data_IF_418832836196
#
_entry.id   IF_418832836196
#
_cell.length_a   1.000
_cell.length_b   1.000
_cell.length_c   1.000
_cell.angle_alpha   90.00
_cell.angle_beta   90.00
_cell.angle_gamma   90.00
#
_symmetry.space_group_name_H-M   'P 1'
#
loop_
_entity.id
_entity.type
_entity.pdbx_description
1 polymer ?
#
# COMPACT_ATOMS: atom_id res chain seq x y z
N UNK A 1 -19.79 -0.15 12.04
CA UNK A 1 -18.99 0.00 10.20
C UNK A 1 -18.18 0.62 10.12
N UNK A 2 -17.29 1.07 9.32
CA UNK A 2 -16.70 2.11 8.95
C UNK A 2 -16.29 2.08 7.58
N UNK A 3 -16.94 2.78 6.93
CA UNK A 3 -16.34 2.53 5.16
C UNK A 3 -15.87 3.81 4.44
N UNK A 4 -14.89 3.47 3.73
CA UNK A 4 -13.97 4.67 3.83
C UNK A 4 -13.84 4.59 1.82
N UNK A 5 -14.11 5.38 1.29
CA UNK A 5 -13.63 5.92 0.06
C UNK A 5 -12.30 6.34 -0.42
N UNK A 6 -11.91 5.31 -0.83
CA UNK A 6 -10.06 5.94 -0.99
C UNK A 6 -9.66 7.00 -1.83
N UNK A 7 -11.08 7.91 -2.66
CA UNK A 7 -11.00 9.41 -2.59
C UNK A 7 -10.46 9.74 -1.97
N UNK A 8 -11.16 10.46 -1.32
CA UNK A 8 -11.13 10.81 -0.01
C UNK A 8 -9.58 11.11 1.09
N UNK A 9 -8.96 9.80 0.87
CA UNK A 9 -7.76 9.32 1.18
C UNK A 9 -6.37 10.25 1.06
N UNK A 10 -5.73 10.96 1.83
CA UNK A 10 -4.67 11.77 1.16
C UNK A 10 -3.62 10.65 1.07
N UNK A 11 -2.72 10.88 0.14
CA UNK A 11 -1.25 10.30 -0.38
C UNK A 11 -0.54 10.21 0.86
N UNK A 12 0.27 9.55 1.69
CA UNK A 12 1.11 9.18 2.66
C UNK A 12 2.75 9.69 1.67
N UNK A 13 3.40 10.69 2.43
CA UNK A 13 4.57 10.91 2.50
C UNK A 13 5.32 9.96 2.34
N UNK A 14 5.83 9.07 1.38
CA UNK A 14 6.80 7.57 1.97
C UNK A 14 8.21 8.19 1.02
N UNK A 15 9.46 7.04 1.70
CA UNK A 15 10.53 7.15 0.87
C UNK A 15 10.67 6.09 -0.64
N UNK A 16 9.25 5.48 -0.88
CA UNK A 16 9.38 5.30 -2.16
C UNK A 16 8.38 5.65 -3.52
N UNK A 17 7.86 7.00 -3.02
CA UNK A 17 7.69 8.08 -4.07
C UNK A 17 6.90 7.21 -4.79
N UNK A 18 5.55 6.68 -4.73
CA UNK A 18 4.66 6.15 -4.93
C UNK A 18 3.06 6.70 -3.94
N UNK A 19 2.08 6.39 -4.77
CA UNK A 19 1.13 6.48 -4.12
C UNK A 19 0.22 5.80 -3.20
N UNK A 20 0.82 6.06 -1.87
CA UNK A 20 0.35 4.98 -0.96
C UNK A 20 -0.61 5.60 0.11
N UNK A 21 -1.83 4.82 0.32
CA UNK A 21 -2.87 5.25 0.95
C UNK A 21 -3.50 4.32 2.10
N UNK A 22 -3.12 4.92 3.10
CA UNK A 22 -3.49 4.22 4.97
C UNK A 22 -4.61 3.97 5.21
N UNK A 23 -5.59 3.02 4.73
CA UNK A 23 -7.06 3.12 5.00
C UNK A 23 -7.36 2.51 6.32
N UNK A 24 -6.86 1.65 6.74
CA UNK A 24 -7.04 1.75 8.82
C UNK A 24 -5.80 1.14 9.48
N UNK A 25 -5.88 1.31 10.75
CA UNK A 25 -4.28 1.40 11.41
C UNK A 25 -5.62 0.55 12.74
N UNK A 26 -5.54 -0.79 12.82
CA UNK A 26 -5.65 -1.25 14.11
C UNK A 26 -4.63 -2.32 15.01
N UNK A 27 -4.62 -2.63 16.05
CA UNK A 27 -4.07 -3.18 16.72
C UNK A 27 -2.97 -4.50 16.27
N UNK A 28 -3.86 -5.16 15.33
CA UNK A 28 -3.11 -6.56 15.15
C UNK A 28 -2.81 -6.04 13.01
N UNK A 29 -3.65 -4.92 12.54
CA UNK A 29 -3.10 -5.01 11.14
C UNK A 29 -3.29 -3.47 11.01
N UNK A 30 -2.34 -3.27 9.60
CA UNK A 30 -2.66 -2.29 9.15
C UNK A 30 -3.10 -2.59 7.59
N UNK A 31 -4.06 -1.63 7.14
CA UNK A 31 -4.20 -2.30 5.51
C UNK A 31 -3.87 -0.29 4.75
N UNK A 32 -3.33 -0.98 3.67
CA UNK A 32 -2.70 -0.02 2.91
C UNK A 32 -3.04 -0.23 1.39
N UNK A 33 -3.41 0.82 0.48
CA UNK A 33 -3.87 0.80 -0.69
C UNK A 33 -2.59 1.25 -1.67
N UNK A 34 -1.90 0.55 -2.09
CA UNK A 34 -0.80 1.18 -2.97
C UNK A 34 -1.07 0.65 -4.44
N UNK A 35 -1.11 2.26 -5.53
CA UNK A 35 -1.19 2.45 -6.87
C UNK A 35 0.46 2.37 -6.92
N UNK A 36 0.42 1.57 -7.95
CA UNK A 36 2.22 2.18 -9.09
C UNK A 36 1.02 2.38 -10.16
N UNK A 37 2.13 3.34 -10.82
CA UNK A 37 2.12 3.99 -12.28
C UNK A 37 3.51 2.72 -12.84
N UNK A 38 3.30 3.15 -14.80
CA UNK A 38 3.71 2.42 -15.10
C UNK A 38 5.57 2.72 -14.72
N UNK A 39 6.37 2.08 -14.53
CA UNK A 39 7.91 2.40 -13.78
C UNK A 39 7.89 2.36 -12.58
N UNK A 40 7.01 2.45 -11.59
CA UNK A 40 6.87 2.74 -10.53
C UNK A 40 7.43 1.24 -9.58
N UNK A 41 7.88 1.18 -8.45
CA UNK A 41 8.29 0.17 -7.53
C UNK A 41 8.11 0.27 -6.14
N UNK A 42 7.44 -0.27 -5.31
CA UNK A 42 7.97 -0.13 -3.54
C UNK A 42 9.71 -0.66 -3.89
N UNK A 43 10.30 0.28 -3.13
CA UNK A 43 11.82 0.05 -2.77
C UNK A 43 12.00 -1.03 -2.06
N UNK A 44 12.96 -2.00 -2.53
CA UNK A 44 13.74 -3.06 -1.69
C UNK A 44 13.70 -3.01 -0.30
N UNK A 45 13.17 -3.35 1.10
CA UNK A 45 13.02 -3.28 2.37
C UNK A 45 12.98 -4.61 2.83
N UNK A 46 13.40 -4.53 4.59
CA UNK A 46 12.78 -5.03 5.54
C UNK A 46 12.08 -4.74 6.26
N UNK A 47 10.69 -5.03 6.77
CA UNK A 47 10.09 -4.51 7.66
C UNK A 47 10.03 -5.59 9.01
N UNK A 48 9.56 -5.58 10.09
CA UNK A 48 9.31 -6.50 11.38
C UNK A 48 7.98 -7.23 11.39
N UNK A 49 7.15 -7.00 10.53
CA UNK A 49 6.12 -7.61 10.55
C UNK A 49 5.37 -8.57 9.08
N UNK A 50 4.74 -9.42 9.47
CA UNK A 50 4.40 -10.24 7.70
C UNK A 50 3.70 -9.28 6.93
N UNK A 51 3.76 -9.57 5.79
CA UNK A 51 3.05 -9.30 4.92
C UNK A 51 1.94 -9.47 3.59
N UNK A 52 1.14 -9.35 3.41
CA UNK A 52 -0.30 -10.32 2.04
C UNK A 52 -0.13 -8.96 1.35
N UNK A 53 -0.25 -9.43 0.20
CA UNK A 53 -0.49 -8.83 -1.08
C UNK A 53 -1.65 -8.96 -1.91
N UNK A 54 -2.79 -8.12 -2.01
CA UNK A 54 -3.64 -8.78 -2.78
C UNK A 54 -4.21 -7.55 -3.78
N UNK A 55 -4.17 -8.28 -5.51
CA UNK A 55 -4.26 -7.49 -6.55
C UNK A 55 -5.11 -7.26 -6.78
N UNK A 56 -5.44 -5.33 -6.98
CA UNK A 56 -7.41 -5.08 -6.88
C UNK A 56 -7.31 -5.34 -8.93
N UNK A 57 -6.14 -4.55 -9.31
CA UNK A 57 -6.14 -4.45 -10.67
C UNK A 57 -4.95 -4.42 -11.28
N UNK A 58 -4.42 -4.70 -12.59
CA UNK A 58 -3.39 -4.50 -13.26
C UNK A 58 -2.38 -6.44 -13.09
N UNK A 59 -1.52 -5.73 -13.32
CA UNK A 59 0.10 -6.81 -12.93
C UNK A 59 1.26 -5.97 -12.31
N UNK A 60 2.12 -7.09 -11.65
CA UNK A 60 2.91 -6.68 -11.08
C UNK A 60 4.04 -7.57 -10.58
N UNK A 61 4.85 -7.39 -10.35
CA UNK A 61 6.12 -8.53 -9.90
C UNK A 61 6.36 -8.44 -8.42
N UNK A 62 6.31 -9.74 -7.84
CA UNK A 62 6.75 -9.22 -6.38
C UNK A 62 8.03 -9.98 -5.93
N UNK A 63 9.28 -8.80 -5.41
CA UNK A 63 10.75 -9.48 -4.98
C UNK A 63 10.69 -9.77 -3.49
N UNK A 64 11.19 -10.96 -2.71
CA UNK A 64 11.33 -11.09 -1.85
C UNK A 64 12.37 -11.40 -1.17
#
# INVERSE_FOLDING_TARGET
>A
MKIIDIKDVQISDTPHKVAVKKLMNFEHATIVHIELKPGEAVKKHITPVDVNFYVLEGEGVIEI
#
